data_IF_323049613179
#
_entry.id   IF_323049613179
#
_cell.length_a   1.000
_cell.length_b   1.000
_cell.length_c   1.000
_cell.angle_alpha   90.00
_cell.angle_beta   90.00
_cell.angle_gamma   90.00
#
_symmetry.space_group_name_H-M   'P 1'
#
loop_
_entity.id
_entity.type
_entity.pdbx_description
1 polymer ?
#
# COMPACT_ATOMS: atom_id res chain seq x y z
N UNK A 1 -19.09 -32.06 20.13
CA UNK A 1 -19.78 -31.37 20.69
C UNK A 1 -19.35 -30.29 21.16
N UNK A 2 -18.88 -29.31 20.43
CA UNK A 2 -18.36 -27.96 20.84
C UNK A 2 -18.91 -27.06 21.47
N UNK A 3 -18.69 -26.93 22.95
CA UNK A 3 -19.50 -25.78 23.69
C UNK A 3 -18.84 -24.65 23.20
N UNK A 4 -20.30 -23.69 23.26
CA UNK A 4 -19.71 -22.11 22.88
C UNK A 4 -19.16 -21.78 23.97
N UNK A 5 -18.13 -20.46 24.34
CA UNK A 5 -16.99 -20.47 25.27
C UNK A 5 -18.51 -19.44 26.13
N UNK A 6 -18.34 -19.93 27.25
CA UNK A 6 -19.70 -18.77 28.21
C UNK A 6 -18.87 -17.62 28.35
N UNK A 7 -18.85 -16.27 28.40
CA UNK A 7 -18.40 -15.25 28.58
C UNK A 7 -18.26 -15.15 30.37
N UNK A 8 -16.82 -14.73 30.72
CA UNK A 8 -16.49 -14.90 32.26
C UNK A 8 -17.79 -13.93 33.02
N UNK A 9 -18.10 -14.38 34.34
CA UNK A 9 -18.95 -14.23 35.40
C UNK A 9 -17.94 -12.78 36.17
N UNK A 10 -16.90 -12.61 36.03
CA UNK A 10 -15.99 -11.48 36.65
C UNK A 10 -15.44 -11.03 35.76
N UNK A 11 -15.44 -9.39 36.02
CA UNK A 11 -14.31 -8.72 34.88
C UNK A 11 -12.33 -8.21 35.27
N UNK A 12 -12.23 -9.38 36.62
CA UNK A 12 -10.92 -9.86 36.49
C UNK A 12 -10.26 -11.17 35.63
N UNK A 13 -11.19 -11.81 34.72
CA UNK A 13 -10.61 -12.91 34.01
C UNK A 13 -11.29 -12.40 32.78
N UNK A 14 -11.57 -11.26 32.35
CA UNK A 14 -12.39 -10.64 31.21
C UNK A 14 -10.99 -10.47 30.27
N UNK A 15 -10.93 -11.61 29.24
CA UNK A 15 -9.95 -11.23 27.92
C UNK A 15 -10.59 -10.18 26.96
N UNK A 16 -10.20 -9.08 26.79
CA UNK A 16 -10.40 -8.34 26.09
C UNK A 16 -9.93 -8.17 24.47
N UNK A 17 -10.79 -8.17 23.53
CA UNK A 17 -9.83 -8.43 21.93
C UNK A 17 -9.85 -6.95 21.61
N UNK A 18 -8.71 -6.04 21.28
CA UNK A 18 -8.96 -4.85 20.57
C UNK A 18 -8.17 -5.01 19.33
N UNK A 19 -9.18 -4.47 18.53
CA UNK A 19 -8.31 -4.90 17.30
C UNK A 19 -8.80 -4.16 15.80
N UNK A 20 -8.42 -3.74 14.93
CA UNK A 20 -9.45 -3.22 14.27
C UNK A 20 -9.55 -3.81 12.63
N UNK A 21 -10.68 -3.85 11.96
CA UNK A 21 -11.20 -5.01 11.00
C UNK A 21 -11.50 -3.29 9.98
N UNK A 22 -10.96 -4.05 8.29
CA UNK A 22 -11.20 -3.31 7.84
C UNK A 22 -11.95 -4.30 6.23
N UNK A 23 -12.71 -3.96 5.81
CA UNK A 23 -13.16 -4.98 4.47
C UNK A 23 -12.52 -4.07 2.80
N UNK A 24 -11.93 -4.75 2.52
CA UNK A 24 -11.03 -4.74 1.09
C UNK A 24 -12.37 -4.92 0.23
N UNK A 25 -12.51 -4.22 -0.94
CA UNK A 25 -13.48 -4.46 -1.67
C UNK A 25 -12.96 -4.56 -3.24
N UNK A 26 -12.31 -5.75 -3.66
CA UNK A 26 -11.42 -6.59 -4.63
C UNK A 26 -12.24 -5.71 -6.19
N UNK A 27 -13.37 -5.23 -6.13
CA UNK A 27 -14.14 -5.17 -7.84
C UNK A 27 -13.58 -3.28 -7.43
N UNK A 28 -12.94 -2.96 -6.65
CA UNK A 28 -12.91 -1.43 -6.78
C UNK A 28 -11.53 -1.04 -6.46
N UNK A 29 -10.66 -1.95 -5.37
CA UNK A 29 -9.27 -2.07 -5.28
C UNK A 29 -8.28 -3.27 -5.28
N UNK A 30 -8.82 -3.82 -6.19
CA UNK A 30 -7.68 -5.19 -6.94
C UNK A 30 -8.20 -6.39 -5.80
N UNK A 31 -7.19 -7.37 -6.08
CA UNK A 31 -6.84 -8.39 -5.08
C UNK A 31 -5.85 -8.43 -4.08
N UNK A 32 -5.96 -8.36 -2.61
CA UNK A 32 -4.99 -8.26 -1.93
C UNK A 32 -4.07 -9.65 -2.01
N UNK A 33 -2.43 -9.28 -1.74
CA UNK A 33 -1.67 -10.02 -1.89
C UNK A 33 -1.31 -10.73 -0.32
N UNK A 34 -1.33 -11.97 -0.23
CA UNK A 34 -1.13 -12.64 1.17
C UNK A 34 -0.03 -12.70 1.90
N UNK A 35 0.61 -11.93 1.43
CA UNK A 35 2.09 -11.82 1.94
C UNK A 35 2.74 -10.40 2.07
N UNK A 36 1.61 -9.37 1.89
CA UNK A 36 1.83 -8.19 2.21
C UNK A 36 0.61 -7.37 2.77
N UNK A 37 1.03 -6.29 3.48
CA UNK A 37 0.11 -5.63 4.39
C UNK A 37 -1.16 -4.67 3.52
N UNK A 38 -0.78 -4.12 2.59
CA UNK A 38 -1.53 -3.22 1.64
C UNK A 38 -0.58 -3.70 0.23
N UNK A 39 -0.24 -4.83 -0.20
CA UNK A 39 -0.05 -5.09 -1.29
C UNK A 39 -1.25 -5.72 -2.36
N UNK A 40 -1.28 -5.27 -3.82
CA UNK A 40 -2.83 -5.13 -4.25
C UNK A 40 -2.22 -5.43 -5.61
N UNK A 41 -3.10 -6.48 -6.38
CA UNK A 41 -2.82 -6.78 -7.95
C UNK A 41 -4.12 -6.63 -8.62
N UNK A 42 -3.72 -5.94 -9.64
CA UNK A 42 -4.92 -5.15 -10.65
C UNK A 42 -4.66 -6.09 -11.98
N UNK A 43 -5.76 -7.30 -12.01
CA UNK A 43 -5.49 -7.89 -13.28
C UNK A 43 -6.53 -7.91 -14.30
N UNK A 44 -5.87 -6.66 -15.61
CA UNK A 44 -6.89 -6.16 -16.78
C UNK A 44 -8.20 -7.15 -17.60
N UNK A 45 -7.81 -8.79 -16.82
CA UNK A 45 -8.99 -9.12 -17.30
C UNK A 45 -9.94 -8.83 -16.38
N UNK A 46 -10.24 -8.91 -14.96
CA UNK A 46 -10.96 -9.10 -13.98
C UNK A 46 -11.33 -7.77 -12.75
N UNK A 47 -10.08 -7.01 -12.88
CA UNK A 47 -10.09 -5.89 -12.29
C UNK A 47 -10.54 -4.69 -13.06
N UNK A 48 -10.89 -3.32 -12.37
CA UNK A 48 -11.47 -2.28 -12.94
C UNK A 48 -10.51 -1.69 -13.88
N UNK A 49 -11.13 -1.21 -14.77
CA UNK A 49 -10.60 -0.33 -15.84
C UNK A 49 -9.76 1.10 -15.69
N UNK A 50 -10.17 1.33 -14.60
CA UNK A 50 -9.74 3.00 -14.18
C UNK A 50 -10.52 2.86 -12.62
N UNK A 51 -9.32 3.08 -11.25
CA UNK A 51 -9.32 3.60 -10.22
C UNK A 51 -8.88 4.91 -9.92
N UNK A 52 -8.30 5.01 -8.50
CA UNK A 52 -7.96 6.04 -7.74
C UNK A 52 -7.04 5.34 -6.97
N UNK A 53 -5.41 5.80 -6.45
CA UNK A 53 -4.67 5.10 -5.83
C UNK A 53 -4.44 6.61 -4.76
N UNK A 54 -4.24 5.96 -3.57
CA UNK A 54 -4.29 7.08 -2.58
C UNK A 54 -3.08 6.57 -1.80
N UNK A 55 -2.36 7.35 -0.91
CA UNK A 55 -1.39 7.45 -0.01
C UNK A 55 -1.32 5.97 1.17
N UNK A 56 -0.61 5.08 1.07
CA UNK A 56 -1.27 3.96 2.27
C UNK A 56 -0.77 4.58 3.61
N UNK A 57 -1.60 3.97 4.69
CA UNK A 57 -0.93 4.21 6.27
C UNK A 57 -2.16 5.30 6.72
N UNK A 58 -2.95 5.87 6.29
CA UNK A 58 -4.15 6.92 6.60
C UNK A 58 -4.79 6.29 7.80
N UNK A 59 -4.85 4.82 7.33
CA UNK A 59 -6.28 4.04 7.83
C UNK A 59 -5.76 3.40 9.26
N UNK A 60 -6.68 3.15 10.24
CA UNK A 60 -6.25 2.88 11.48
C UNK A 60 -5.52 1.23 11.73
N UNK A 61 -5.94 1.04 11.02
CA UNK A 61 -5.30 -0.71 10.63
C UNK A 61 -3.77 -0.24 10.73
N UNK A 62 -2.92 0.32 10.08
CA UNK A 62 -1.80 0.46 10.34
C UNK A 62 -0.90 1.24 10.91
N UNK A 63 -1.06 1.65 11.90
CA UNK A 63 -1.39 2.63 13.01
C UNK A 63 -0.18 1.79 14.03
N UNK A 64 -0.02 0.43 14.21
CA UNK A 64 0.79 -0.12 15.31
C UNK A 64 1.47 -0.88 14.12
N UNK A 65 1.95 -0.67 12.92
CA UNK A 65 3.09 -1.37 12.48
C UNK A 65 4.62 -1.06 12.89
N UNK A 66 4.84 -1.85 13.13
CA UNK A 66 6.58 -1.56 13.42
C UNK A 66 7.23 -1.52 12.32
N UNK A 67 8.15 -0.23 11.79
CA UNK A 67 8.46 0.10 10.71
C UNK A 67 8.26 0.68 9.60
N UNK A 68 8.56 0.80 8.74
CA UNK A 68 8.27 1.26 7.34
C UNK A 68 7.27 0.67 6.59
N UNK A 69 5.68 1.57 6.55
CA UNK A 69 5.04 0.50 5.39
C UNK A 69 5.73 0.50 4.22
N UNK A 70 5.43 -0.41 3.48
CA UNK A 70 5.44 -1.18 1.91
C UNK A 70 5.03 -1.25 1.29
N UNK A 71 3.94 -0.77 0.72
CA UNK A 71 2.80 -1.31 -0.30
C UNK A 71 3.39 -1.28 -1.67
N UNK A 72 2.54 -2.45 -2.29
CA UNK A 72 2.78 -2.93 -3.79
C UNK A 72 1.76 -2.55 -4.56
N UNK A 73 2.17 -1.76 -5.46
CA UNK A 73 0.14 -1.79 -5.99
C UNK A 73 0.84 -2.17 -7.89
N UNK A 74 0.54 -3.85 -7.89
CA UNK A 74 0.96 -4.20 -9.21
C UNK A 74 0.00 -4.35 -10.63
N UNK A 75 0.12 -3.76 -11.56
CA UNK A 75 -0.95 -3.55 -12.66
C UNK A 75 -0.31 -4.62 -13.55
N UNK A 76 -0.98 -5.56 -14.15
CA UNK A 76 -0.84 -6.80 -15.15
C UNK A 76 -2.11 -6.64 -16.04
N UNK A 77 -1.59 -5.62 -17.19
CA UNK A 77 -2.37 -5.85 -18.44
C UNK A 77 -2.88 -6.66 -19.24
N UNK A 78 -3.79 -7.13 -19.71
CA UNK A 78 -4.20 -8.26 -20.57
C UNK A 78 -3.31 -7.78 -21.83
N UNK A 79 -3.90 -8.65 -22.70
CA UNK A 79 -3.20 -8.62 -24.20
C UNK A 79 -3.98 -7.23 -24.63
N UNK A 80 -3.24 -6.56 -25.55
CA UNK A 80 -3.67 -5.25 -26.39
C UNK A 80 -4.23 -4.18 -25.03
N UNK A 81 -3.72 -4.09 -23.67
CA UNK A 81 -4.09 -3.32 -22.74
C UNK A 81 -2.19 -2.09 -22.62
N UNK A 82 -2.79 -1.17 -22.44
CA UNK A 82 -1.81 -0.03 -21.36
C UNK A 82 -2.21 0.31 -20.40
N UNK A 83 -1.10 0.77 -19.30
CA UNK A 83 -1.56 1.17 -18.25
C UNK A 83 -1.21 2.50 -18.25
N UNK A 84 -2.00 3.74 -17.57
CA UNK A 84 -1.72 4.83 -17.93
C UNK A 84 -2.02 5.27 -16.43
N UNK A 85 -0.98 5.59 -15.81
CA UNK A 85 -0.74 6.70 -14.28
C UNK A 85 -0.72 7.97 -14.39
N UNK A 86 -2.05 8.89 -13.57
CA UNK A 86 -1.92 10.39 -14.14
C UNK A 86 -1.67 10.46 -12.56
N UNK A 87 -1.56 10.98 -12.21
CA UNK A 87 -0.67 12.14 -10.60
C UNK A 87 -1.73 13.14 -10.58
N UNK A 88 -2.59 13.10 -9.61
CA UNK A 88 -3.52 14.20 -9.46
C UNK A 88 -3.48 14.63 -8.26
N UNK A 89 -2.57 15.15 -7.36
CA UNK A 89 -2.05 15.80 -6.29
C UNK A 89 -1.04 15.24 -5.62
N UNK A 90 -0.09 15.48 -5.08
CA UNK A 90 0.64 15.55 -4.14
C UNK A 90 0.94 16.18 -2.85
N UNK A 91 -0.28 16.02 -2.24
CA UNK A 91 -0.40 16.66 -1.24
C UNK A 91 0.43 16.47 -0.09
N UNK A 92 0.26 17.55 0.92
CA UNK A 92 1.52 17.54 2.16
C UNK A 92 2.94 16.79 1.42
N UNK A 93 3.28 17.46 0.61
CA UNK A 93 4.78 17.31 0.58
C UNK A 93 5.38 17.43 1.55
N UNK A 94 6.77 17.34 2.27
CA UNK A 94 7.35 17.96 3.27
C UNK A 94 8.23 19.57 2.77
N UNK A 95 8.27 20.30 2.97
CA UNK A 95 8.13 21.90 2.78
C UNK A 95 10.05 21.98 2.64
N UNK A 96 10.76 20.86 3.12
CA UNK A 96 12.30 20.49 3.16
C UNK A 96 12.19 19.31 3.09
N UNK A 97 12.06 18.64 1.47
CA UNK A 97 12.26 17.25 1.19
C UNK A 97 13.61 16.96 1.71
N UNK A 98 13.80 15.51 2.08
CA UNK A 98 14.88 14.96 2.61
C UNK A 98 15.90 14.36 1.60
N UNK A 99 14.66 14.25 0.23
CA UNK A 99 15.25 14.26 -1.13
C UNK A 99 14.85 15.12 -2.08
N UNK A 100 15.55 15.05 -3.27
CA UNK A 100 15.10 15.80 -4.73
C UNK A 100 14.92 15.16 -5.90
N UNK A 101 13.81 15.35 -6.13
CA UNK A 101 14.04 14.54 -7.42
C UNK A 101 14.88 14.72 -8.76
N UNK A 102 15.16 14.09 -9.31
CA UNK A 102 16.52 14.43 -10.89
C UNK A 102 15.71 13.64 -11.87
N UNK A 103 15.41 14.21 -12.67
CA UNK A 103 15.24 13.07 -14.16
C UNK A 103 16.49 13.40 -15.13
N UNK A 104 16.62 12.46 -16.38
CA UNK A 104 17.16 12.46 -17.36
C UNK A 104 16.58 11.56 -18.61
N UNK A 105 17.65 11.23 -19.06
CA UNK A 105 17.08 10.28 -20.71
C UNK A 105 16.55 8.92 -20.33
N UNK A 106 17.25 8.33 -19.41
CA UNK A 106 16.64 6.49 -18.11
C UNK A 106 15.72 7.14 -17.16
N UNK A 107 15.27 8.00 -16.99
CA UNK A 107 14.18 7.84 -15.91
C UNK A 107 14.37 9.32 -14.77
N UNK A 108 13.90 9.13 -13.91
CA UNK A 108 13.59 9.96 -12.56
C UNK A 108 14.49 8.98 -11.48
N UNK A 109 15.25 9.54 -10.59
CA UNK A 109 15.57 9.11 -9.49
C UNK A 109 15.43 10.08 -8.08
N UNK A 110 15.44 9.98 -7.03
CA UNK A 110 15.45 10.28 -5.63
C UNK A 110 16.94 10.49 -5.25
N UNK A 111 17.33 11.77 -5.21
CA UNK A 111 18.61 12.35 -4.86
C UNK A 111 18.67 13.13 -3.14
N UNK A 112 19.22 11.70 -2.51
CA UNK A 112 19.20 12.03 -0.95
C UNK A 112 20.32 11.34 -0.20
N UNK A 113 20.80 12.25 0.68
CA UNK A 113 22.01 12.30 1.88
C UNK A 113 21.47 11.26 2.77
N UNK A 114 20.61 11.00 2.68
CA UNK A 114 19.80 9.84 3.89
C UNK A 114 19.34 8.62 3.01
N UNK A 115 19.45 7.08 3.66
CA UNK A 115 19.04 6.44 2.56
C UNK A 115 17.18 5.91 2.56
N UNK A 116 17.02 5.77 1.06
CA UNK A 116 15.64 5.86 0.81
C UNK A 116 14.53 5.14 1.53
N UNK A 117 14.96 4.11 2.27
CA UNK A 117 13.85 3.42 3.14
C UNK A 117 13.38 4.22 4.21
N UNK A 118 14.48 5.97 4.51
CA UNK A 118 13.61 6.31 5.61
C UNK A 118 13.13 7.37 5.33
N UNK A 119 12.66 7.67 3.96
CA UNK A 119 12.31 8.78 3.49
C UNK A 119 10.95 8.58 2.64
N UNK A 120 9.62 9.43 2.97
CA UNK A 120 8.47 8.70 2.45
C UNK A 120 8.56 9.24 0.77
N UNK A 121 8.44 7.81 0.18
CA UNK A 121 8.04 8.16 -1.48
C UNK A 121 7.55 7.29 -2.08
N UNK A 122 7.25 7.40 -2.92
CA UNK A 122 6.67 6.12 -4.09
C UNK A 122 7.41 5.56 -5.53
N UNK A 123 7.39 5.03 -6.03
CA UNK A 123 8.50 4.67 -6.67
C UNK A 123 7.38 4.23 -8.00
N UNK A 124 7.41 4.18 -9.34
CA UNK A 124 7.36 3.64 -10.59
C UNK A 124 8.01 2.85 -11.49
N UNK A 125 8.19 1.92 -11.20
CA UNK A 125 8.88 0.59 -11.65
C UNK A 125 8.16 -0.03 -13.06
N UNK A 126 8.92 -0.72 -13.66
CA UNK A 126 8.90 -2.04 -14.52
C UNK A 126 8.73 -3.21 -13.69
N UNK A 127 8.77 -4.47 -14.58
CA UNK A 127 8.66 -5.59 -13.37
C UNK A 127 10.46 -5.92 -13.34
N UNK A 128 11.32 -5.61 -13.94
CA UNK A 128 12.78 -5.90 -13.49
C UNK A 128 13.03 -4.81 -12.33
N UNK A 129 11.67 -4.34 -11.63
CA UNK A 129 12.18 -3.29 -10.80
C UNK A 129 12.87 -2.27 -10.60
N UNK A 130 13.52 -1.72 -9.81
CA UNK A 130 14.49 -0.17 -9.64
C UNK A 130 16.03 -1.16 -10.01
N UNK A 131 16.77 -0.94 -11.24
CA UNK A 131 18.20 -1.27 -11.15
C UNK A 131 18.64 -0.04 -11.82
N UNK A 132 19.45 -0.02 -10.61
CA UNK A 132 20.59 1.41 -10.62
C UNK A 132 21.71 0.68 -10.11
#
# INVERSE_FOLDING_TARGET
>A
LLRRPTAPLSTNDAEFISGSFFFHDEQISGTMQPTGLCDVKYNGMYSPLAGLLDNPGLQQLYWNIDGPLKCTQQFLPADNQSIVLKILGLEHMAQNPTCVTQCGDNGCRCVSKAALQNIDHFMIVNEEGWTV
#
